data_IF_100274873120
#
_entry.id   IF_100274873120
#
_cell.length_a   1.000
_cell.length_b   1.000
_cell.length_c   1.000
_cell.angle_alpha   90.00
_cell.angle_beta   90.00
_cell.angle_gamma   90.00
#
_symmetry.space_group_name_H-M   'P 1'
#
loop_
_entity.id
_entity.type
_entity.pdbx_description
1 polymer ?
#
# COMPACT_ATOMS: atom_id res chain seq x y z
N UNK A 1 -6.95 -2.66 -6.53
CA UNK A 1 -6.51 -2.32 -4.91
C UNK A 1 -5.45 -1.84 -4.67
N UNK A 2 -4.31 -2.18 -5.31
CA UNK A 2 -3.06 -1.70 -4.65
C UNK A 2 -2.47 -0.22 -5.29
N UNK A 3 -3.30 0.12 -6.11
CA UNK A 3 -3.23 1.46 -6.87
C UNK A 3 -3.91 2.31 -6.10
N UNK A 4 -5.20 2.11 -5.50
CA UNK A 4 -5.65 2.79 -4.77
C UNK A 4 -5.03 3.31 -3.45
N UNK A 5 -4.35 2.31 -2.74
CA UNK A 5 -2.90 2.66 -1.64
C UNK A 5 -2.26 3.74 -2.56
N UNK A 6 -1.40 2.76 -3.16
CA UNK A 6 -0.72 4.55 -3.76
C UNK A 6 -1.00 5.80 -3.89
N UNK A 7 -1.79 5.59 -4.45
CA UNK A 7 -2.72 7.25 -4.72
C UNK A 7 -3.04 7.74 -3.35
N UNK A 8 -3.03 7.08 -2.22
CA UNK A 8 -3.51 7.56 -0.52
C UNK A 8 -2.11 7.74 0.01
N UNK A 9 -1.08 7.31 -0.54
CA UNK A 9 0.13 8.05 0.15
C UNK A 9 0.91 9.40 -0.90
N UNK A 10 0.28 8.87 -1.80
CA UNK A 10 1.34 10.09 -2.90
C UNK A 10 0.10 10.07 -4.32
N UNK A 11 -0.66 11.07 -4.29
CA UNK A 11 -1.45 11.22 -5.47
C UNK A 11 -0.94 11.30 -7.18
N UNK A 12 0.38 11.90 -6.93
CA UNK A 12 0.53 12.05 -8.20
C UNK A 12 2.00 10.90 -8.40
N UNK A 13 2.09 9.46 -8.07
CA UNK A 13 2.56 8.16 -8.05
C UNK A 13 1.88 7.68 -9.87
N UNK A 14 2.65 7.44 -10.23
CA UNK A 14 2.66 6.33 -10.99
C UNK A 14 2.56 4.85 -11.15
N UNK A 15 3.61 4.48 -9.85
CA UNK A 15 3.60 2.87 -9.83
C UNK A 15 2.06 2.77 -9.38
N UNK A 16 2.23 1.04 -10.20
CA UNK A 16 0.82 0.59 -10.38
C UNK A 16 0.56 -0.51 -8.85
N UNK A 17 1.90 -0.79 -8.11
CA UNK A 17 1.80 -1.86 -7.58
C UNK A 17 2.82 -0.95 -5.88
N UNK A 18 1.98 -1.71 -4.98
CA UNK A 18 2.18 -1.43 -3.82
C UNK A 18 3.75 -1.32 -3.36
N UNK A 19 4.82 -2.26 -3.49
CA UNK A 19 6.03 -2.38 -3.19
C UNK A 19 6.94 -1.15 -4.60
N UNK A 20 6.63 -1.13 -5.35
CA UNK A 20 7.27 -0.04 -6.37
C UNK A 20 7.00 1.06 -6.18
N UNK A 21 5.95 1.40 -5.24
CA UNK A 21 5.56 3.18 -4.58
C UNK A 21 6.15 2.98 -3.45
N UNK A 22 6.20 2.28 -3.05
CA UNK A 22 6.81 1.88 -1.54
C UNK A 22 8.55 2.29 -1.62
N UNK A 23 8.69 1.93 -2.70
CA UNK A 23 10.39 1.91 -3.47
C UNK A 23 10.64 3.02 -3.56
N UNK A 24 10.07 3.72 -4.60
CA UNK A 24 10.18 5.24 -5.07
C UNK A 24 10.04 6.07 -4.04
N UNK A 25 8.78 6.23 -3.26
CA UNK A 25 8.63 6.65 -2.34
C UNK A 25 10.17 6.77 -1.31
N UNK A 26 10.65 6.13 -0.61
CA UNK A 26 11.57 5.82 -0.21
C UNK A 26 12.62 6.50 -0.83
N UNK A 27 13.38 5.99 -2.19
CA UNK A 27 14.32 6.33 -2.39
C UNK A 27 14.36 7.50 -3.32
N UNK A 28 13.50 8.08 -3.79
CA UNK A 28 13.52 9.40 -4.63
C UNK A 28 12.15 10.24 -3.74
N UNK A 29 11.64 9.88 -2.95
CA UNK A 29 11.10 11.36 -2.71
C UNK A 29 11.60 11.45 -1.54
N UNK A 30 12.27 10.10 -0.84
CA UNK A 30 13.28 10.38 0.91
C UNK A 30 11.86 10.01 1.96
N UNK A 31 10.76 9.70 2.15
CA UNK A 31 9.61 9.36 2.79
C UNK A 31 10.26 8.30 4.23
N UNK A 32 10.01 8.97 5.32
CA UNK A 32 9.94 8.03 6.71
C UNK A 32 9.15 6.79 6.18
N UNK A 33 10.29 5.53 6.75
CA UNK A 33 9.67 4.23 6.67
C UNK A 33 7.69 3.79 7.52
N UNK A 34 7.18 5.03 8.12
CA UNK A 34 6.48 5.14 8.92
C UNK A 34 4.96 5.70 7.70
N UNK A 35 5.97 6.64 6.55
CA UNK A 35 5.27 7.49 5.73
C UNK A 35 5.11 6.86 4.53
N UNK A 36 5.45 5.29 4.22
CA UNK A 36 5.08 4.88 3.15
C UNK A 36 4.16 3.67 2.87
N UNK A 37 3.54 3.14 1.47
CA UNK A 37 2.35 2.19 2.02
C UNK A 37 3.18 1.10 2.61
N UNK A 38 1.83 0.34 2.80
CA UNK A 38 1.80 -1.08 3.25
C UNK A 38 2.34 -2.02 2.34
N UNK A 39 3.54 -3.36 2.21
CA UNK A 39 4.05 -4.01 1.14
C UNK A 39 2.76 -4.68 0.38
N UNK A 40 2.84 -5.23 -0.86
CA UNK A 40 1.48 -6.04 -1.32
C UNK A 40 1.17 -7.31 0.03
N UNK A 41 2.09 -8.13 0.15
CA UNK A 41 1.84 -8.92 1.18
C UNK A 41 0.99 -8.69 2.33
N UNK A 42 1.16 -7.34 2.70
CA UNK A 42 0.55 -6.90 4.07
C UNK A 42 -0.69 -6.52 3.76
N UNK A 43 -0.82 -5.75 2.21
CA UNK A 43 -2.07 -5.61 1.65
C UNK A 43 -2.84 -6.32 1.62
N UNK A 44 -2.49 -8.19 1.05
CA UNK A 44 -3.17 -8.76 0.69
C UNK A 44 -3.91 -10.02 2.13
N UNK A 45 -2.94 -9.61 3.09
CA UNK A 45 -3.08 -10.24 4.19
C UNK A 45 -4.33 -9.48 5.03
N UNK A 46 -4.33 -8.17 4.90
CA UNK A 46 -5.25 -7.18 5.25
C UNK A 46 -6.87 -7.05 4.75
N UNK A 47 -6.64 -7.68 3.13
CA UNK A 47 -8.08 -8.13 2.73
C UNK A 47 -8.55 -9.51 3.20
N UNK A 48 -7.87 -10.87 3.15
CA UNK A 48 -8.45 -11.55 3.59
C UNK A 48 -8.79 -11.82 4.93
N UNK A 49 -8.26 -10.83 5.81
CA UNK A 49 -8.79 -10.68 7.57
C UNK A 49 -9.96 -10.21 7.35
N UNK A 50 -10.24 -8.65 6.37
CA UNK A 50 -11.47 -8.03 6.62
C UNK A 50 -12.75 -9.04 5.86
N UNK A 51 -12.04 -9.55 4.92
CA UNK A 51 -13.13 -10.39 4.27
C UNK A 51 -13.29 -11.88 5.21
N UNK A 52 -12.20 -12.29 6.09
CA UNK A 52 -13.01 -13.35 7.26
C UNK A 52 -14.13 -12.33 8.19
N UNK A 53 -13.35 -11.46 9.09
CA UNK A 53 -14.22 -10.48 9.50
C UNK A 53 -15.78 -10.05 9.68
N UNK A 54 -15.95 -9.79 7.76
CA UNK A 54 -17.37 -9.58 7.40
C UNK A 54 -17.69 -10.86 7.08
N UNK A 55 -17.52 -12.11 7.47
CA UNK A 55 -18.56 -12.93 6.60
C UNK A 55 -18.45 -13.44 8.61
N UNK A 56 -17.86 -13.32 9.54
CA UNK A 56 -18.28 -13.95 10.79
C UNK A 56 -18.47 -13.19 12.13
N UNK A 57 -18.70 -11.86 11.34
CA UNK A 57 -19.11 -10.79 12.11
C UNK A 57 -20.67 -10.50 11.93
#
# INVERSE_FOLDING_TARGET
MERFVVLLYDRSNECITADEARKDLFTRKGRAIDNIPPSSAALHQHIKIAAYQAGFC
#
